data_IF_791784532992
#
_entry.id   IF_791784532992
#
_cell.length_a   1.000
_cell.length_b   1.000
_cell.length_c   1.000
_cell.angle_alpha   90.00
_cell.angle_beta   90.00
_cell.angle_gamma   90.00
#
_symmetry.space_group_name_H-M   'P 1'
#
loop_
_entity.id
_entity.type
_entity.pdbx_description
1 polymer ?
#
# COMPACT_ATOMS: atom_id res chain seq x y z
N UNK A 1 3.30 -12.18 -22.98
CA UNK A 1 4.65 -12.81 -21.99
C UNK A 1 4.32 -13.42 -20.38
N UNK A 2 4.65 -14.30 -20.24
CA UNK A 2 4.54 -14.99 -19.30
C UNK A 2 5.51 -14.27 -17.93
N UNK A 3 5.18 -14.91 -16.62
CA UNK A 3 5.72 -13.88 -15.64
C UNK A 3 7.07 -15.29 -15.64
N UNK A 4 8.11 -14.73 -14.82
CA UNK A 4 8.96 -15.67 -14.93
C UNK A 4 9.43 -17.17 -14.30
N UNK A 5 9.90 -17.95 -14.54
CA UNK A 5 9.58 -19.38 -13.75
C UNK A 5 9.93 -19.87 -12.53
N UNK A 6 11.08 -18.58 -12.18
CA UNK A 6 11.42 -19.16 -11.19
C UNK A 6 11.29 -18.93 -9.86
N UNK A 7 10.05 -19.11 -9.19
CA UNK A 7 9.12 -18.94 -8.32
C UNK A 7 8.07 -20.01 -8.04
N UNK A 8 7.59 -20.64 -8.55
CA UNK A 8 7.09 -21.84 -8.40
C UNK A 8 7.14 -22.71 -8.03
N UNK A 9 8.20 -22.80 -7.58
CA UNK A 9 8.31 -24.18 -6.27
C UNK A 9 9.36 -23.85 -5.56
N UNK A 10 9.59 -22.98 -4.12
CA UNK A 10 9.97 -23.35 -2.91
C UNK A 10 9.39 -24.75 -2.34
N UNK A 11 9.89 -26.25 -3.13
CA UNK A 11 10.30 -27.46 -3.16
C UNK A 11 9.97 -27.07 -1.44
N UNK A 12 9.47 -28.01 -0.16
CA UNK A 12 8.74 -28.45 0.35
C UNK A 12 8.67 -27.20 1.96
N UNK A 13 8.17 -26.41 1.37
CA UNK A 13 7.10 -25.37 2.50
C UNK A 13 5.80 -25.48 2.29
N UNK A 14 5.24 -26.70 1.23
CA UNK A 14 3.91 -27.24 1.64
C UNK A 14 3.95 -28.82 1.83
N UNK A 15 2.93 -29.26 2.87
CA UNK A 15 2.20 -27.85 3.10
C UNK A 15 2.51 -27.53 4.87
N UNK A 16 2.00 -25.94 4.80
CA UNK A 16 2.56 -25.23 6.26
C UNK A 16 2.36 -25.86 7.45
N UNK A 17 1.40 -26.72 7.69
CA UNK A 17 0.62 -27.48 8.21
C UNK A 17 0.87 -29.07 8.61
N UNK A 18 1.37 -29.96 8.88
CA UNK A 18 1.77 -31.33 8.92
C UNK A 18 0.16 -32.04 9.10
N UNK A 19 -0.43 -32.78 8.51
CA UNK A 19 -1.31 -33.58 8.85
C UNK A 19 -1.83 -34.08 9.84
N UNK A 20 -0.23 -34.62 11.29
CA UNK A 20 -0.66 -34.63 12.41
C UNK A 20 -1.13 -33.53 13.61
N UNK A 21 -0.75 -32.37 12.60
CA UNK A 21 -1.02 -31.10 13.71
C UNK A 21 -1.81 -30.90 13.03
N UNK A 22 -3.14 -31.03 12.33
CA UNK A 22 -4.37 -30.55 11.85
C UNK A 22 -5.43 -31.78 12.64
N UNK A 23 -4.83 -32.97 12.67
CA UNK A 23 -5.37 -34.24 13.69
C UNK A 23 -5.60 -33.27 15.01
N UNK A 24 -4.34 -32.98 15.53
CA UNK A 24 -4.05 -32.70 16.82
C UNK A 24 -5.33 -31.24 17.13
N UNK A 25 -5.17 -30.33 16.46
CA UNK A 25 -5.89 -29.22 16.02
C UNK A 25 -7.35 -29.20 15.92
N UNK A 26 -7.73 -30.42 15.30
CA UNK A 26 -9.30 -30.82 15.08
C UNK A 26 -9.80 -31.54 16.48
N UNK A 27 -9.38 -31.97 17.53
CA UNK A 27 -9.50 -32.39 18.65
C UNK A 27 -10.66 -31.57 19.69
N UNK A 28 -9.76 -30.04 19.32
CA UNK A 28 -10.43 -28.59 19.71
C UNK A 28 -11.75 -28.35 19.18
N UNK A 29 -12.06 -28.76 18.22
CA UNK A 29 -13.02 -28.38 17.95
C UNK A 29 -14.71 -28.72 18.51
N UNK A 30 -15.37 -27.35 18.27
CA UNK A 30 -16.63 -27.49 18.89
C UNK A 30 -17.74 -27.64 17.65
N UNK A 31 -18.86 -28.37 17.42
CA UNK A 31 -19.65 -27.94 16.83
C UNK A 31 -20.03 -26.74 15.64
N UNK A 32 -19.67 -25.29 16.04
CA UNK A 32 -19.67 -24.20 15.05
C UNK A 32 -18.32 -24.65 14.51
N UNK A 33 -17.39 -25.19 14.34
CA UNK A 33 -16.06 -25.27 13.94
C UNK A 33 -15.94 -26.29 12.53
N UNK A 34 -16.88 -26.64 13.10
CA UNK A 34 -16.94 -28.27 11.82
C UNK A 34 -16.74 -27.64 10.46
N UNK A 35 -16.97 -26.91 10.01
CA UNK A 35 -16.72 -26.08 8.45
C UNK A 35 -15.28 -25.42 8.22
N UNK A 36 -14.87 -24.86 9.51
CA UNK A 36 -13.10 -25.01 9.31
C UNK A 36 -12.61 -25.64 9.41
N UNK A 37 -12.69 -27.09 10.36
CA UNK A 37 -11.92 -28.15 10.54
C UNK A 37 -12.07 -28.78 8.81
N UNK A 38 -12.82 -28.86 8.04
CA UNK A 38 -13.10 -29.15 6.81
C UNK A 38 -12.06 -28.24 5.64
N UNK A 39 -12.09 -26.85 6.12
CA UNK A 39 -11.26 -26.21 5.06
C UNK A 39 -9.49 -26.64 5.84
N UNK A 40 -9.37 -26.94 6.77
CA UNK A 40 -8.26 -27.37 7.77
C UNK A 40 -7.30 -28.54 6.39
N UNK A 41 -8.52 -29.37 6.53
CA UNK A 41 -8.03 -30.80 5.88
C UNK A 41 -7.51 -30.53 4.37
N UNK A 42 -8.71 -29.88 3.72
CA UNK A 42 -8.52 -29.39 2.51
C UNK A 42 -6.75 -29.02 1.77
N UNK A 43 -6.59 -27.80 2.88
CA UNK A 43 -5.46 -27.26 2.91
C UNK A 43 -4.30 -28.17 2.53
N UNK A 44 -4.53 -29.08 3.35
CA UNK A 44 -3.28 -30.00 3.97
C UNK A 44 -3.43 -31.41 2.49
N UNK A 45 -4.23 -31.56 1.80
CA UNK A 45 -4.25 -32.85 0.72
C UNK A 45 -3.48 -32.08 -0.58
N UNK A 46 -2.25 -32.58 -0.94
CA UNK A 46 -1.68 -31.47 -1.71
C UNK A 46 -2.39 -32.18 -3.50
N UNK A 47 -3.06 -33.03 -3.52
CA UNK A 47 -4.28 -33.15 -4.87
C UNK A 47 -5.33 -31.92 -5.14
N UNK A 48 -5.93 -31.48 -4.19
CA UNK A 48 -6.92 -30.41 -3.99
C UNK A 48 -6.44 -29.16 -4.68
N UNK A 49 -4.77 -29.18 -4.83
CA UNK A 49 -4.35 -27.72 -4.80
C UNK A 49 -3.84 -27.95 -6.47
N UNK A 50 -3.67 -29.39 -6.66
CA UNK A 50 -2.97 -29.40 -8.23
C UNK A 50 -4.44 -29.70 -8.99
N UNK A 51 -5.76 -30.02 -8.60
CA UNK A 51 -6.84 -29.75 -9.28
C UNK A 51 -7.24 -28.37 -9.48
N UNK A 52 -6.47 -27.39 -9.18
CA UNK A 52 -7.06 -26.00 -9.19
C UNK A 52 -6.31 -24.86 -10.00
N UNK A 53 -5.15 -26.06 -10.65
CA UNK A 53 -4.18 -25.00 -11.38
C UNK A 53 -3.89 -26.34 -13.13
N UNK A 54 -4.90 -26.92 -12.92
CA UNK A 54 -4.91 -27.31 -14.45
C UNK A 54 -5.22 -26.49 -15.35
N UNK A 55 -4.68 -25.71 -15.71
CA UNK A 55 -5.05 -24.81 -16.66
C UNK A 55 -3.77 -25.49 -17.35
N UNK A 56 -4.25 -26.21 -18.62
CA UNK A 56 -3.88 -26.84 -19.74
C UNK A 56 -3.05 -25.88 -20.59
N UNK A 57 -1.72 -26.14 -20.81
CA UNK A 57 -0.91 -25.62 -21.53
C UNK A 57 -0.71 -25.80 -23.10
N UNK A 58 -1.83 -25.89 -23.49
CA UNK A 58 -2.02 -26.60 -24.89
C UNK A 58 -3.43 -25.49 -26.09
N UNK A 59 -3.19 -24.89 -26.80
CA UNK A 59 -3.50 -23.41 -27.30
C UNK A 59 -3.58 -22.53 -26.71
N UNK A 60 -2.54 -21.74 -26.81
CA UNK A 60 -2.51 -19.97 -26.69
C UNK A 60 -3.24 -19.78 -27.68
N UNK A 61 -4.32 -19.11 -27.76
CA UNK A 61 -5.19 -18.40 -28.58
C UNK A 61 -4.50 -17.00 -28.45
N UNK A 62 -3.73 -16.38 -29.72
CA UNK A 62 -3.70 -14.84 -29.75
C UNK A 62 -4.60 -14.08 -28.52
N UNK A 63 -4.94 -13.35 -27.92
CA UNK A 63 -5.23 -12.42 -27.23
C UNK A 63 -6.21 -11.83 -28.32
N UNK A 64 -7.40 -12.47 -28.51
CA UNK A 64 -8.55 -12.44 -29.38
C UNK A 64 -9.39 -10.72 -28.29
N UNK A 65 -9.07 -9.68 -28.91
CA UNK A 65 -9.61 -8.52 -28.40
C UNK A 65 -10.96 -8.80 -27.60
N UNK A 66 -11.24 -9.17 -26.40
CA UNK A 66 -12.32 -8.46 -25.79
C UNK A 66 -13.02 -7.24 -25.88
N UNK A 67 -14.15 -6.57 -25.84
CA UNK A 67 -14.50 -5.26 -26.55
C UNK A 67 -13.97 -4.28 -25.43
N UNK A 68 -13.30 -4.33 -24.07
CA UNK A 68 -13.30 -3.36 -23.32
C UNK A 68 -11.76 -4.10 -22.37
N UNK A 69 -11.10 -4.56 -22.73
CA UNK A 69 -10.05 -4.84 -21.82
C UNK A 69 -9.52 -3.38 -21.18
N UNK A 70 -9.29 -3.03 -22.15
CA UNK A 70 -8.94 -1.60 -21.38
C UNK A 70 -8.85 -1.00 -20.57
N UNK A 71 -10.53 -0.89 -20.57
CA UNK A 71 -11.51 -0.72 -19.51
C UNK A 71 -11.45 -1.29 -18.16
N UNK A 72 -11.59 -2.38 -18.52
CA UNK A 72 -11.20 -3.15 -17.62
C UNK A 72 -10.00 -2.96 -16.83
N UNK A 73 -9.23 -3.05 -17.23
CA UNK A 73 -7.33 -2.53 -16.59
C UNK A 73 -8.22 -0.92 -15.98
N UNK A 74 -8.28 -0.16 -16.52
CA UNK A 74 -8.63 1.21 -15.96
C UNK A 74 -8.88 1.19 -14.95
N UNK A 75 -10.33 0.48 -14.92
CA UNK A 75 -11.22 0.29 -13.83
C UNK A 75 -10.88 -0.26 -12.55
N UNK A 76 -10.24 -0.98 -12.98
CA UNK A 76 -9.29 -2.22 -11.29
C UNK A 76 -8.13 -0.86 -11.18
N UNK A 77 -7.18 -0.21 -12.03
CA UNK A 77 -6.35 0.80 -11.32
C UNK A 77 -7.04 1.76 -10.72
N UNK A 78 -8.19 2.51 -11.12
CA UNK A 78 -8.93 3.98 -10.37
C UNK A 78 -9.09 3.27 -8.84
N UNK A 79 -9.98 1.42 -9.19
CA UNK A 79 -10.55 0.72 -7.78
C UNK A 79 -9.85 1.02 -6.52
N UNK A 80 -8.50 0.14 -7.32
CA UNK A 80 -7.00 0.45 -6.30
C UNK A 80 -6.29 1.52 -5.48
N UNK A 81 -6.44 2.52 -6.53
CA UNK A 81 -5.89 3.44 -6.08
C UNK A 81 -7.25 4.66 -5.49
N UNK A 82 -8.06 4.18 -5.18
CA UNK A 82 -9.29 5.26 -4.81
C UNK A 82 -8.84 5.41 -3.11
N UNK A 83 -9.26 6.82 -2.87
CA UNK A 83 -8.87 7.04 -1.22
C UNK A 83 -9.77 6.25 -0.45
N UNK A 84 -10.61 5.83 -0.56
CA UNK A 84 -11.25 4.65 0.35
C UNK A 84 -10.82 2.93 0.29
N UNK A 85 -9.63 2.26 -1.00
CA UNK A 85 -8.87 1.54 -0.98
C UNK A 85 -7.68 1.79 -0.34
N UNK A 86 -7.55 2.88 -0.67
CA UNK A 86 -6.01 3.80 0.05
C UNK A 86 -6.41 3.45 1.53
N UNK A 87 -7.63 3.90 1.90
CA UNK A 87 -7.31 4.03 3.59
C UNK A 87 -7.70 2.69 4.40
N UNK A 88 -8.52 1.82 3.47
CA UNK A 88 -8.70 0.70 4.01
C UNK A 88 -7.23 -0.28 4.31
N UNK A 89 -6.01 -0.31 3.00
CA UNK A 89 -5.54 -1.25 2.76
C UNK A 89 -4.34 -0.76 3.49
N UNK A 90 -4.07 0.85 4.18
CA UNK A 90 -3.42 1.03 4.62
C UNK A 90 -3.55 2.56 6.02
N UNK A 91 -4.27 3.26 5.03
CA UNK A 91 -4.81 3.90 6.82
C UNK A 91 -5.28 3.75 8.21
N UNK A 92 -6.19 2.71 7.84
CA UNK A 92 -6.65 2.22 9.20
C UNK A 92 -5.85 1.51 9.59
N UNK A 93 -5.11 0.63 9.43
CA UNK A 93 -3.73 0.01 10.31
C UNK A 93 -2.74 0.97 11.13
N UNK A 94 -2.48 2.15 10.24
CA UNK A 94 -1.75 2.99 10.88
C UNK A 94 -2.60 3.69 12.33
N UNK A 95 -3.74 4.18 11.80
CA UNK A 95 -4.63 5.11 12.51
C UNK A 95 -5.15 3.70 13.78
N UNK A 96 -5.61 2.47 13.65
CA UNK A 96 -5.43 1.72 15.21
C UNK A 96 -4.41 1.29 15.83
N UNK A 97 -3.28 1.72 14.98
CA UNK A 97 -1.55 1.54 15.85
C UNK A 97 -1.68 3.01 16.69
N UNK A 98 -2.03 4.39 15.78
CA UNK A 98 -1.67 5.31 16.73
C UNK A 98 -3.04 5.79 17.58
N UNK A 99 -4.37 5.01 17.27
CA UNK A 99 -5.26 5.12 18.76
C UNK A 99 -5.18 3.86 19.86
N UNK A 100 -4.12 3.05 19.58
CA UNK A 100 -3.89 2.10 20.48
C UNK A 100 -2.42 2.70 21.24
N UNK A 101 -1.42 3.98 21.24
CA UNK A 101 -0.38 4.13 21.48
C UNK A 101 -1.02 4.53 22.70
N UNK A 102 -0.51 4.08 24.19
CA UNK A 102 -0.67 4.76 25.31
C UNK A 102 -0.02 5.78 25.53
N UNK A 103 -0.22 7.21 26.01
CA UNK A 103 1.09 7.90 26.17
C UNK A 103 0.79 8.78 27.98
N UNK A 104 2.01 8.66 28.76
CA UNK A 104 2.20 8.82 30.05
C UNK A 104 1.69 10.20 29.97
N UNK A 105 2.35 11.37 29.46
CA UNK A 105 2.82 12.17 29.24
C UNK A 105 2.46 13.18 28.11
N UNK A 106 1.93 14.27 27.65
CA UNK A 106 2.15 14.94 26.74
C UNK A 106 2.88 15.58 26.11
N UNK A 107 4.04 16.54 27.68
CA UNK A 107 4.84 17.24 27.26
C UNK A 107 6.96 16.38 27.90
N UNK A 108 7.29 16.52 27.20
CA UNK A 108 8.83 16.10 27.82
C UNK A 108 9.62 17.14 28.40
N UNK A 109 11.09 16.91 29.43
CA UNK A 109 11.25 17.32 29.84
C UNK A 109 12.65 18.00 28.77
N UNK A 110 13.62 17.35 28.44
CA UNK A 110 14.50 16.98 27.74
C UNK A 110 14.45 16.44 26.38
N UNK A 111 15.65 16.82 25.33
CA UNK A 111 15.86 15.84 24.14
C UNK A 111 16.18 14.21 24.62
N UNK A 112 16.54 13.81 25.91
CA UNK A 112 16.68 12.11 25.81
C UNK A 112 15.11 11.62 25.82
N UNK A 113 14.22 12.30 26.71
CA UNK A 113 12.75 12.06 27.04
C UNK A 113 12.29 12.03 25.74
N UNK A 114 12.73 12.77 24.65
CA UNK A 114 12.06 13.29 23.43
C UNK A 114 12.44 12.31 22.42
N UNK A 115 13.53 11.55 21.96
CA UNK A 115 14.11 10.76 21.44
C UNK A 115 13.43 9.54 22.04
N UNK A 116 13.75 9.19 23.26
CA UNK A 116 12.78 8.10 24.13
C UNK A 116 11.48 7.77 23.35
N UNK A 117 10.43 9.08 23.19
CA UNK A 117 9.32 9.19 22.72
C UNK A 117 8.92 8.61 21.71
N UNK A 118 9.62 9.39 20.82
CA UNK A 118 9.26 8.73 19.56
C UNK A 118 9.80 7.92 19.09
N UNK A 119 10.99 7.31 19.56
CA UNK A 119 11.38 6.17 19.07
C UNK A 119 10.42 4.63 19.70
N UNK A 120 9.89 5.15 20.83
CA UNK A 120 8.53 3.91 21.45
C UNK A 120 7.48 3.86 20.48
N UNK A 121 7.40 5.38 19.69
CA UNK A 121 5.81 5.40 19.18
C UNK A 121 6.54 4.97 17.57
N UNK A 122 7.41 5.00 17.00
CA UNK A 122 7.82 4.44 15.78
C UNK A 122 7.90 2.85 16.08
N UNK A 123 8.57 2.56 16.67
CA UNK A 123 8.74 0.94 17.23
C UNK A 123 7.33 0.36 17.03
N UNK A 124 6.46 0.91 18.04
CA UNK A 124 4.43 0.80 18.21
C UNK A 124 4.22 0.72 16.62
N UNK A 125 3.85 1.43 16.08
CA UNK A 125 3.82 2.12 14.75
C UNK A 125 4.17 0.73 14.02
N UNK A 126 5.33 0.46 13.84
CA UNK A 126 6.10 -0.58 13.18
C UNK A 126 5.53 -1.97 13.19
N UNK A 127 5.70 -2.71 14.12
CA UNK A 127 4.63 -3.62 15.38
C UNK A 127 3.59 -3.48 14.36
N UNK A 128 2.69 -2.29 14.31
CA UNK A 128 1.59 -3.32 14.21
C UNK A 128 1.33 -3.01 12.50
N UNK A 129 2.17 -2.50 11.90
CA UNK A 129 2.23 -2.37 10.19
C UNK A 129 3.03 -3.78 9.57
N UNK A 130 4.06 -4.25 10.08
CA UNK A 130 4.55 -5.16 10.10
C UNK A 130 4.12 -6.35 10.52
N UNK A 131 4.24 -7.79 9.71
CA UNK A 131 4.35 -9.13 10.31
C UNK A 131 5.54 -9.15 11.57
N UNK A 132 5.36 -9.99 12.93
CA UNK A 132 6.00 -9.63 13.79
C UNK A 132 7.29 -10.54 13.41
N UNK A 133 7.63 -10.82 12.51
CA UNK A 133 8.63 -11.57 12.95
C UNK A 133 10.51 -10.89 12.26
N UNK A 134 10.53 -9.45 12.48
CA UNK A 134 11.60 -8.97 12.35
C UNK A 134 11.69 -8.32 13.27
N UNK A 135 12.75 -8.72 13.75
CA UNK A 135 13.82 -7.74 15.30
C UNK A 135 14.25 -6.27 14.89
N UNK A 136 13.75 -5.36 14.91
CA UNK A 136 13.74 -3.98 14.84
C UNK A 136 14.71 -3.73 16.03
N UNK A 137 15.92 -3.50 15.06
CA UNK A 137 17.30 -3.25 16.27
C UNK A 137 16.75 -1.42 16.92
N UNK A 138 16.66 -1.42 18.24
CA UNK A 138 16.47 -0.14 18.43
C UNK A 138 17.02 1.18 18.46
N UNK A 139 19.03 1.01 17.86
CA UNK A 139 19.34 1.93 17.57
C UNK A 139 19.12 2.69 15.99
N UNK A 140 18.80 1.63 15.23
CA UNK A 140 18.18 1.74 14.09
C UNK A 140 16.68 2.28 14.07
N UNK A 141 16.22 2.07 14.87
CA UNK A 141 14.46 2.78 14.84
C UNK A 141 14.80 3.84 15.48
N UNK A 142 15.64 4.51 16.66
CA UNK A 142 15.97 5.83 17.01
C UNK A 142 16.49 6.88 15.54
N UNK A 143 16.88 6.04 15.12
CA UNK A 143 17.76 7.34 14.05
C UNK A 143 16.71 7.08 12.78
N UNK A 144 16.05 6.17 12.68
CA UNK A 144 15.01 6.60 11.12
C UNK A 144 13.44 7.32 12.28
N UNK A 145 13.85 7.35 13.43
CA UNK A 145 12.63 7.92 14.00
C UNK A 145 13.09 9.51 14.54
N UNK A 146 14.15 10.02 14.34
CA UNK A 146 14.67 11.40 14.54
C UNK A 146 14.81 11.82 12.63
N UNK A 147 14.89 11.27 11.72
CA UNK A 147 15.11 11.59 9.98
C UNK A 147 13.45 11.88 10.20
N UNK A 148 12.31 10.94 10.09
CA UNK A 148 11.18 11.38 10.33
C UNK A 148 10.54 12.11 10.77
N UNK A 149 11.04 12.50 12.18
CA UNK A 149 10.91 13.79 12.98
C UNK A 149 11.19 15.01 12.19
N UNK A 150 12.65 15.30 11.26
CA UNK A 150 13.44 15.98 10.83
C UNK A 150 12.52 16.74 9.43
N UNK A 151 12.30 15.35 8.39
CA UNK A 151 11.23 15.70 7.34
C UNK A 151 10.19 16.09 7.93
N UNK A 152 9.85 15.47 8.59
CA UNK A 152 7.97 16.03 8.85
C UNK A 152 8.23 17.39 9.48
N UNK A 153 8.78 17.70 10.06
CA UNK A 153 9.32 19.38 10.35
C UNK A 153 10.09 20.15 9.75
N UNK A 154 10.13 19.59 8.60
CA UNK A 154 11.45 20.63 7.77
C UNK A 154 11.21 22.32 7.08
N UNK A 155 9.79 22.25 7.04
CA UNK A 155 9.39 23.47 6.98
C UNK A 155 9.32 24.54 8.10
N UNK A 156 8.94 24.22 9.50
CA UNK A 156 9.00 24.61 10.85
C UNK A 156 10.28 24.63 11.65
N UNK A 157 11.48 24.52 11.15
CA UNK A 157 12.41 24.28 12.13
C UNK A 157 13.17 22.83 12.66
N UNK A 158 12.77 21.61 11.82
CA UNK A 158 13.18 20.41 11.65
C UNK A 158 12.88 19.97 13.27
N UNK A 159 13.68 19.10 13.58
CA UNK A 159 14.13 18.53 15.15
C UNK A 159 13.61 19.55 16.28
N UNK A 160 14.39 20.74 15.98
CA UNK A 160 14.23 21.77 17.31
C UNK A 160 12.64 21.56 17.27
N UNK A 161 11.90 22.63 16.35
CA UNK A 161 10.60 22.43 16.06
C UNK A 161 9.72 21.48 16.87
N UNK A 162 10.45 20.15 16.56
CA UNK A 162 9.33 19.44 17.22
C UNK A 162 9.62 19.28 18.23
N UNK A 163 10.82 18.98 19.10
CA UNK A 163 11.42 19.49 20.61
C UNK A 163 10.71 20.39 21.24
N UNK A 164 11.13 21.84 20.68
CA UNK A 164 10.07 23.07 21.19
C UNK A 164 8.78 22.94 21.35
N UNK A 165 7.64 22.08 20.59
CA UNK A 165 6.99 21.55 20.73
C UNK A 165 5.92 20.38 21.73
N UNK A 166 7.18 19.79 21.80
CA UNK A 166 7.39 18.51 22.86
C UNK A 166 7.04 18.89 24.70
N UNK A 167 8.23 20.28 24.50
CA UNK A 167 8.54 20.60 25.53
C UNK A 167 7.40 21.19 26.17
N UNK A 168 6.90 22.22 25.09
CA UNK A 168 5.81 23.19 25.56
C UNK A 168 4.61 23.19 25.12
N UNK A 169 4.11 22.87 24.75
CA UNK A 169 3.23 21.56 24.01
C UNK A 169 2.02 22.73 23.65
N UNK A 170 2.65 23.77 22.58
CA UNK A 170 1.55 24.65 22.53
C UNK A 170 0.58 24.48 21.50
N UNK A 171 0.43 23.81 20.75
CA UNK A 171 0.14 22.75 19.61
C UNK A 171 -0.41 21.42 20.08
N UNK A 172 -0.38 20.70 21.88
CA UNK A 172 -0.55 19.49 21.79
C UNK A 172 0.38 18.72 22.30
N UNK A 173 1.83 19.39 21.79
CA UNK A 173 3.04 18.06 22.67
C UNK A 173 3.20 16.68 21.87
N UNK A 174 3.52 16.13 22.45
CA UNK A 174 3.53 14.50 21.86
C UNK A 174 2.13 14.25 21.22
N UNK A 175 1.64 14.51 21.38
CA UNK A 175 -0.27 14.10 20.78
C UNK A 175 0.39 14.68 19.18
N UNK A 176 0.35 15.64 19.25
CA UNK A 176 0.01 16.50 17.51
C UNK A 176 1.35 15.87 16.77
N UNK A 177 3.18 15.90 17.59
CA UNK A 177 3.93 15.06 17.20
C UNK A 177 3.44 13.65 16.67
N UNK A 178 2.81 13.00 17.00
CA UNK A 178 2.35 11.76 16.77
C UNK A 178 1.61 11.83 15.53
N UNK A 179 0.44 12.54 15.57
CA UNK A 179 -0.30 12.55 14.57
C UNK A 179 0.39 13.12 13.37
N UNK A 180 1.48 13.89 13.81
CA UNK A 180 2.35 13.96 12.20
C UNK A 180 3.28 12.91 11.84
N UNK A 181 3.57 12.29 12.34
CA UNK A 181 4.23 11.06 12.25
C UNK A 181 3.35 10.03 11.73
N UNK A 182 2.19 9.93 12.19
CA UNK A 182 1.29 9.05 11.67
C UNK A 182 1.19 9.67 9.83
N UNK A 183 0.49 10.66 9.92
CA UNK A 183 -0.04 11.07 8.81
C UNK A 183 1.29 11.15 7.60
N UNK A 184 2.68 11.25 8.05
CA UNK A 184 3.71 11.14 7.62
C UNK A 184 3.98 9.97 6.48
N UNK A 185 3.75 8.51 7.85
CA UNK A 185 3.92 7.35 7.31
C UNK A 185 2.62 6.86 6.13
N UNK A 186 1.32 7.30 6.55
CA UNK A 186 -0.09 7.20 5.35
C UNK A 186 1.26 7.81 4.23
N UNK A 187 1.37 8.92 4.06
CA UNK A 187 1.64 9.62 3.11
C UNK A 187 3.01 9.12 2.16
N UNK A 188 4.04 8.35 3.04
CA UNK A 188 4.72 7.55 2.37
C UNK A 188 4.57 6.46 1.81
N UNK A 189 3.53 5.71 2.51
CA UNK A 189 3.16 3.86 2.33
C UNK A 189 1.92 4.65 1.29
N UNK A 190 1.21 5.42 1.10
CA UNK A 190 0.12 5.67 0.02
C UNK A 190 1.06 5.87 -1.28
N UNK A 191 1.93 6.67 -1.56
CA UNK A 191 2.89 6.68 -2.51
C UNK A 191 3.32 5.69 -2.92
N UNK A 192 4.21 4.76 -1.75
CA UNK A 192 4.67 3.52 -2.73
C UNK A 192 3.82 2.26 -3.32
N UNK A 193 2.10 2.49 -2.09
CA UNK A 193 1.29 1.51 -3.32
C UNK A 193 0.63 1.96 -4.31
N UNK A 194 0.62 3.50 -4.15
CA UNK A 194 0.61 3.83 -6.00
C UNK A 194 1.44 3.44 -6.87
N UNK A 195 2.54 3.78 -6.68
CA UNK A 195 3.74 3.78 -7.98
C UNK A 195 3.89 1.89 -7.90
N UNK A 196 3.80 1.27 -6.67
CA UNK A 196 3.71 -0.26 -6.89
C UNK A 196 2.56 -1.25 -7.99
N UNK A 197 1.00 -0.05 -7.62
CA UNK A 197 -0.29 -0.34 -8.64
C UNK A 197 -0.18 -0.39 -9.92
N UNK A 198 0.70 0.85 -10.08
CA UNK A 198 1.39 1.43 -11.47
C UNK A 198 2.08 0.26 -12.56
N UNK A 199 3.40 0.40 -11.47
CA UNK A 199 4.17 -0.85 -12.11
C UNK A 199 4.22 -1.89 -12.50
N UNK A 200 2.85 -2.26 -11.76
CA UNK A 200 2.27 -4.18 -11.53
C UNK A 200 0.93 -3.78 -12.94
N UNK A 201 0.27 -2.72 -13.17
CA UNK A 201 -0.24 -2.83 -14.01
C UNK A 201 0.32 -2.68 -15.60
N UNK A 202 0.57 -1.57 -15.72
CA UNK A 202 1.39 -0.88 -17.00
C UNK A 202 2.69 -1.25 -16.88
N UNK A 203 3.34 -2.25 -17.91
CA UNK A 203 4.33 -2.93 -18.90
C UNK A 203 4.49 -1.30 -19.08
N UNK A 204 6.26 -0.41 -18.61
CA UNK A 204 6.86 0.52 -19.00
C UNK A 204 7.05 0.35 -20.95
N UNK A 205 7.72 -0.73 -20.83
CA UNK A 205 7.87 -1.43 -22.15
C UNK A 205 6.96 -1.29 -23.65
N UNK A 206 5.53 -1.54 -22.81
CA UNK A 206 4.88 -1.41 -23.96
C UNK A 206 4.36 -0.46 -24.35
N UNK A 207 5.03 0.35 -25.05
CA UNK A 207 4.20 1.64 -26.07
C UNK A 207 2.95 1.86 -26.20
N UNK A 208 2.28 0.46 -27.02
CA UNK A 208 1.04 0.28 -27.83
C UNK A 208 -0.27 0.24 -26.58
N UNK A 209 0.35 -0.75 -26.06
CA UNK A 209 -0.52 -0.99 -24.80
C UNK A 209 -0.81 1.16 -23.95
N UNK A 210 -0.05 1.41 -23.52
CA UNK A 210 0.27 3.28 -23.28
C UNK A 210 -0.69 4.10 -23.91
N UNK A 211 -0.59 3.68 -25.19
CA UNK A 211 -1.30 4.47 -26.38
C UNK A 211 -2.89 4.28 -26.28
N UNK A 212 -2.82 2.58 -26.58
CA UNK A 212 -4.28 1.91 -26.51
C UNK A 212 -4.98 2.84 -24.91
N UNK A 213 -4.52 2.81 -24.05
CA UNK A 213 -4.86 3.09 -22.28
C UNK A 213 -5.53 4.28 -22.65
N UNK A 214 -4.40 5.25 -23.19
CA UNK A 214 -4.63 6.62 -23.04
C UNK A 214 -5.51 7.24 -24.60
N UNK A 215 -5.81 6.51 -25.08
CA UNK A 215 -7.15 6.54 -26.11
C UNK A 215 -8.43 6.35 -25.56
N UNK A 216 -8.24 5.04 -24.74
CA UNK A 216 -9.57 5.06 -24.08
C UNK A 216 -9.72 5.98 -22.54
N UNK A 217 -9.14 6.67 -21.75
CA UNK A 217 -9.15 7.16 -21.20
C UNK A 217 -9.59 8.73 -21.76
N UNK A 218 -9.02 9.08 -22.72
CA UNK A 218 -9.92 10.20 -23.49
C UNK A 218 -11.00 10.10 -24.12
N UNK A 219 -11.31 9.22 -24.43
CA UNK A 219 -12.77 8.24 -24.66
C UNK A 219 -13.88 8.50 -23.75
N UNK A 220 -13.49 7.93 -22.54
CA UNK A 220 -14.36 7.72 -21.19
C UNK A 220 -14.28 8.78 -20.67
N UNK A 221 -13.11 9.64 -20.33
CA UNK A 221 -13.36 10.56 -19.28
C UNK A 221 -13.20 11.94 -19.97
N UNK A 222 -12.66 12.14 -21.07
CA UNK A 222 -12.10 13.42 -21.72
C UNK A 222 -12.68 14.80 -20.75
N UNK A 223 -14.17 14.18 -20.84
CA UNK A 223 -15.37 16.04 -19.98
C UNK A 223 -14.45 16.05 -18.76
N UNK A 224 -13.94 15.41 -18.38
CA UNK A 224 -13.60 15.63 -16.85
C UNK A 224 -11.97 15.87 -16.83
N UNK A 225 -11.04 15.77 -17.79
CA UNK A 225 -9.54 15.44 -18.20
C UNK A 225 -9.31 17.62 -18.47
N UNK A 226 -8.62 18.12 -18.15
CA UNK A 226 -8.38 19.44 -18.23
C UNK A 226 -8.17 20.09 -19.59
N UNK A 227 -8.73 20.65 -20.01
CA UNK A 227 -8.35 21.39 -21.94
C UNK A 227 -7.01 20.87 -22.56
N UNK A 228 -6.18 21.23 -21.81
CA UNK A 228 -5.05 20.91 -22.26
C UNK A 228 -4.79 19.32 -22.50
N UNK A 229 -4.99 18.49 -21.51
CA UNK A 229 -4.89 17.24 -21.70
C UNK A 229 -6.06 16.35 -22.58
N UNK A 230 -6.97 17.52 -22.38
CA UNK A 230 -8.48 16.74 -23.71
C UNK A 230 -7.86 17.05 -25.14
N UNK A 231 -7.17 18.07 -25.15
CA UNK A 231 -6.54 18.28 -26.80
C UNK A 231 -5.09 17.88 -27.04
N UNK A 232 -4.75 16.74 -26.39
CA UNK A 232 -3.25 16.07 -26.69
C UNK A 232 -3.43 15.07 -27.12
N UNK A 233 -3.28 14.26 -28.32
CA UNK A 233 -3.16 13.05 -29.01
C UNK A 233 -2.64 11.97 -27.93
N UNK A 234 -3.54 11.03 -28.23
CA UNK A 234 -3.03 9.64 -27.38
C UNK A 234 -1.93 9.10 -26.67
N UNK A 235 -1.09 9.30 -28.01
CA UNK A 235 0.76 9.40 -27.57
C UNK A 235 1.03 10.27 -26.40
N UNK A 236 0.67 11.73 -26.94
CA UNK A 236 1.28 12.62 -25.93
C UNK A 236 1.15 12.23 -24.32
N UNK A 237 -0.17 11.74 -24.08
CA UNK A 237 -0.64 11.31 -22.85
C UNK A 237 -0.20 9.94 -22.43
N UNK A 238 0.34 9.13 -23.26
CA UNK A 238 1.24 8.17 -23.31
C UNK A 238 2.46 8.21 -22.74
N UNK A 239 3.27 9.46 -22.80
CA UNK A 239 4.38 9.74 -21.90
C UNK A 239 4.45 10.03 -20.70
N UNK A 240 2.83 10.55 -20.19
CA UNK A 240 2.69 11.34 -18.58
C UNK A 240 1.41 10.21 -18.09
N UNK A 241 1.35 8.86 -18.76
CA UNK A 241 0.31 8.36 -18.48
C UNK A 241 -0.15 7.91 -17.19
N UNK A 242 0.71 7.50 -16.31
CA UNK A 242 0.77 7.57 -14.85
C UNK A 242 0.61 8.79 -13.87
N UNK A 243 0.96 9.90 -14.46
CA UNK A 243 0.56 11.17 -13.97
C UNK A 243 -1.20 11.15 -14.25
N UNK A 244 -1.20 11.02 -15.41
CA UNK A 244 -2.98 11.18 -15.83
C UNK A 244 -3.92 10.31 -14.66
N UNK A 245 -3.65 9.05 -14.78
CA UNK A 245 -4.01 7.84 -13.65
C UNK A 245 -4.02 8.47 -12.31
N UNK A 246 -2.81 8.80 -11.90
CA UNK A 246 -2.73 10.17 -10.62
C UNK A 246 -3.57 10.46 -10.27
N UNK A 247 -4.09 11.48 -11.71
CA UNK A 247 -4.82 12.69 -11.50
C UNK A 247 -6.60 12.33 -11.18
N UNK A 248 -6.54 11.51 -12.52
CA UNK A 248 -8.08 10.86 -12.37
C UNK A 248 -8.40 10.07 -11.08
N UNK A 249 -7.32 9.43 -10.21
CA UNK A 249 -7.98 8.87 -9.03
C UNK A 249 -7.56 9.64 -8.16
N UNK A 250 -7.14 11.00 -7.87
CA UNK A 250 -7.36 12.15 -6.90
C UNK A 250 -8.84 13.22 -7.43
N UNK A 251 -9.55 12.65 -8.41
CA UNK A 251 -10.65 13.53 -8.69
C UNK A 251 -10.35 15.10 -9.06
N UNK A 252 -11.00 15.39 -9.09
CA UNK A 252 -11.19 17.24 -9.71
C UNK A 252 -10.35 18.54 -8.64
N UNK A 253 -10.11 18.18 -7.50
CA UNK A 253 -9.58 18.92 -6.42
C UNK A 253 -7.81 19.22 -7.08
N UNK A 254 -7.19 18.23 -7.92
CA UNK A 254 -5.61 18.28 -8.05
C UNK A 254 -5.50 18.78 -9.69
N UNK A 255 -6.43 18.60 -10.04
CA UNK A 255 -6.29 19.08 -11.50
C UNK A 255 -5.80 20.34 -11.72
N UNK A 256 -6.31 21.37 -11.43
CA UNK A 256 -6.08 22.52 -11.42
C UNK A 256 -4.85 23.38 -10.52
N UNK A 257 -4.10 22.02 -9.76
CA UNK A 257 -2.68 22.58 -9.57
C UNK A 257 -1.79 22.07 -10.41
N UNK A 258 -1.83 20.80 -11.01
CA UNK A 258 -0.94 20.44 -12.21
C UNK A 258 -0.70 21.22 -12.79
N UNK A 259 -2.06 21.84 -13.71
CA UNK A 259 -1.91 22.97 -14.62
C UNK A 259 -1.03 24.03 -14.49
N UNK A 260 -1.04 24.59 -13.28
CA UNK A 260 0.24 25.58 -12.91
C UNK A 260 1.19 25.08 -12.51
N UNK A 261 2.01 24.44 -12.81
CA UNK A 261 3.36 23.85 -12.54
C UNK A 261 4.21 23.59 -14.15
N UNK A 262 3.39 23.04 -15.25
CA UNK A 262 3.73 22.37 -16.50
C UNK A 262 2.56 23.84 -17.14
#
# INVERSE_FOLDING_TARGET
MSLPVLDRRLDGLFPIVSIDQCIALSQYAKQADHKDVQILYKLTSPDEFAKKIDITAEDVPSPTSGPDQEGQLLRKILFELSDTSLTQKIGMSLDDARANYSMKTVRVKDASEFNQAITGFYIHMFRHIQSPEGHVSRDAAAADAIDRIEDSFRNAGGYDAALAEAKFGTKGGLRYIFDVMTDQEKSVRKRKYKDMVLKEAIDPLDWEAKVKLSAHIQKQYGRYLPDTIRTMQPEQIAHHLEEVILLLAEGERDMDRWLRKH
#
